data_IF_481727772520
#
_entry.id   IF_481727772520
#
_cell.length_a   1.000
_cell.length_b   1.000
_cell.length_c   1.000
_cell.angle_alpha   90.00
_cell.angle_beta   90.00
_cell.angle_gamma   90.00
#
_symmetry.space_group_name_H-M   'P 1'
#
loop_
_entity.id
_entity.type
_entity.pdbx_description
1 polymer ?
#
# COMPACT_ATOMS: atom_id res chain seq x y z
N UNK A 1 11.54 12.77 -7.80
CA UNK A 1 11.88 12.67 -6.10
C UNK A 1 11.42 13.34 -5.08
N UNK A 2 11.12 12.33 -4.64
CA UNK A 2 10.33 12.84 -3.50
C UNK A 2 11.13 13.46 -1.97
N UNK A 3 11.69 14.73 -2.05
CA UNK A 3 11.60 15.78 -1.46
C UNK A 3 10.45 16.06 -0.11
N UNK A 4 10.34 15.70 1.19
CA UNK A 4 9.73 16.12 2.28
C UNK A 4 9.48 14.57 2.51
N UNK A 5 9.25 13.71 2.13
CA UNK A 5 9.10 11.92 2.22
C UNK A 5 8.93 12.01 4.26
N UNK A 6 7.41 11.04 3.94
CA UNK A 6 7.12 10.69 5.38
C UNK A 6 7.11 9.66 4.92
N UNK A 7 8.21 8.30 5.98
CA UNK A 7 7.97 7.10 6.18
C UNK A 7 8.00 6.68 7.24
N UNK A 8 7.29 5.31 7.74
CA UNK A 8 6.90 4.28 8.57
C UNK A 8 6.86 3.40 8.13
N UNK A 9 7.12 2.16 9.20
CA UNK A 9 6.22 1.17 8.93
C UNK A 9 5.38 0.31 9.51
N UNK A 10 4.83 0.12 8.13
CA UNK A 10 3.44 -0.76 8.00
C UNK A 10 2.89 -2.01 8.40
N UNK A 11 2.30 -2.66 8.75
CA UNK A 11 2.07 -3.59 8.11
C UNK A 11 0.53 -4.34 6.99
N UNK A 12 1.07 -5.19 6.74
CA UNK A 12 -0.07 -6.12 5.44
C UNK A 12 -0.01 -6.84 6.46
N UNK A 13 -1.74 -6.75 6.37
CA UNK A 13 -2.67 -7.78 7.31
C UNK A 13 -3.34 -8.28 7.07
N UNK A 14 -3.77 -8.31 5.35
CA UNK A 14 -5.00 -8.99 4.01
C UNK A 14 -4.52 -8.93 3.21
N UNK A 15 -4.49 -9.96 2.34
CA UNK A 15 -4.04 -10.17 0.77
C UNK A 15 -5.30 -10.44 0.39
N UNK A 16 -5.97 -9.76 -0.53
CA UNK A 16 -7.51 -10.43 -0.96
C UNK A 16 -7.68 -10.49 -2.63
N UNK A 17 -7.85 -12.04 -3.23
CA UNK A 17 -7.76 -11.70 -4.28
C UNK A 17 -8.94 -10.73 -5.13
N UNK A 18 -8.77 -10.08 -6.51
CA UNK A 18 -9.61 -9.45 -6.84
C UNK A 18 -10.05 -10.28 -7.82
N UNK A 19 -11.38 -10.57 -7.53
CA UNK A 19 -12.44 -11.22 -8.89
C UNK A 19 -12.59 -10.04 -10.49
N UNK A 20 -11.13 -9.92 -11.30
CA UNK A 20 -11.24 -8.70 -12.19
C UNK A 20 -11.12 -9.55 -13.74
N UNK A 21 -10.14 -11.19 -13.40
CA UNK A 21 -10.29 -11.74 -14.45
C UNK A 21 -8.60 -11.36 -14.66
N UNK A 22 -7.92 -10.78 -13.98
CA UNK A 22 -6.54 -10.00 -14.30
C UNK A 22 -5.33 -10.51 -13.41
N UNK A 23 -5.86 -11.16 -12.27
CA UNK A 23 -5.04 -11.37 -11.16
C UNK A 23 -4.38 -10.36 -10.35
N UNK A 24 -4.94 -9.43 -10.27
CA UNK A 24 -5.00 -7.89 -9.49
C UNK A 24 -5.45 -8.35 -7.50
N UNK A 25 -4.60 -8.47 -6.70
CA UNK A 25 -4.76 -8.09 -5.57
C UNK A 25 -5.31 -7.50 -4.94
N UNK A 26 -6.05 -7.26 -4.10
CA UNK A 26 -5.95 -6.17 -2.71
C UNK A 26 -5.36 -6.36 -1.37
N UNK A 27 -4.78 -5.55 -1.11
CA UNK A 27 -3.45 -5.37 0.21
C UNK A 27 -4.38 -4.69 1.09
N UNK A 28 -4.40 -5.11 2.32
CA UNK A 28 -5.32 -4.37 3.79
C UNK A 28 -3.90 -4.36 3.98
N UNK A 29 -3.26 -2.66 4.16
CA UNK A 29 -2.09 -2.38 5.10
C UNK A 29 -2.59 -1.52 6.43
N UNK A 30 -2.07 -2.02 7.42
CA UNK A 30 -2.30 -1.07 8.55
C UNK A 30 -0.85 0.18 8.87
N UNK A 31 -1.35 1.24 8.50
CA UNK A 31 -0.55 2.23 8.32
C UNK A 31 0.45 2.08 9.40
N UNK A 32 0.65 1.76 10.35
CA UNK A 32 1.59 1.78 11.90
C UNK A 32 1.47 3.26 12.08
N UNK A 33 2.84 4.00 11.98
CA UNK A 33 3.04 5.68 12.73
C UNK A 33 2.78 6.60 11.15
N UNK A 34 1.94 6.17 10.13
CA UNK A 34 2.06 7.18 9.44
C UNK A 34 0.58 7.86 9.37
N UNK A 35 0.42 8.80 9.42
CA UNK A 35 -0.83 9.36 9.28
C UNK A 35 -1.62 9.68 8.31
N UNK A 36 -2.65 8.87 8.36
CA UNK A 36 -3.67 9.17 7.14
C UNK A 36 -4.84 10.46 6.73
N UNK A 37 -4.84 11.14 7.77
CA UNK A 37 -5.35 11.81 7.80
C UNK A 37 -5.61 13.11 6.73
N UNK A 38 -4.93 13.04 6.03
CA UNK A 38 -4.43 14.02 5.04
C UNK A 38 -4.25 12.70 3.63
N UNK A 39 -4.86 11.66 3.70
CA UNK A 39 -4.66 10.77 2.38
C UNK A 39 -6.35 10.51 1.72
N UNK A 40 -6.22 10.66 0.97
CA UNK A 40 -7.67 10.58 0.16
C UNK A 40 -7.50 9.33 -0.55
N UNK A 41 -8.71 8.94 -1.36
CA UNK A 41 -8.69 7.82 -1.68
C UNK A 41 -7.87 8.37 -3.32
N UNK A 42 -7.38 7.82 -4.51
CA UNK A 42 -6.69 8.21 -5.60
C UNK A 42 -5.25 8.21 -5.03
N UNK A 43 -4.66 9.02 -3.95
CA UNK A 43 -3.78 9.24 -3.39
C UNK A 43 -2.83 8.12 -3.71
N UNK A 44 -1.48 8.84 -3.85
CA UNK A 44 -0.48 7.49 -3.90
C UNK A 44 0.30 7.18 -2.42
N UNK A 45 0.85 5.80 -2.22
CA UNK A 45 1.49 5.39 -1.37
C UNK A 45 2.49 4.57 -1.58
N UNK A 46 3.65 4.74 -1.70
CA UNK A 46 5.19 4.23 -1.72
C UNK A 46 5.30 2.94 -0.71
N UNK A 47 4.69 1.65 -1.13
CA UNK A 47 4.85 0.53 -0.35
C UNK A 47 6.31 -0.18 -0.81
N UNK A 48 7.33 -0.38 -0.17
CA UNK A 48 8.41 -1.22 -0.70
C UNK A 48 9.16 -0.33 -1.65
N UNK A 49 8.85 0.81 -1.86
CA UNK A 49 9.34 0.96 -3.15
C UNK A 49 8.80 1.52 -4.30
N UNK A 50 7.65 0.90 -4.06
CA UNK A 50 6.29 0.85 -5.22
C UNK A 50 4.62 1.61 -5.16
N UNK A 51 4.88 2.77 -6.08
CA UNK A 51 3.92 3.64 -5.99
C UNK A 51 2.39 2.71 -6.37
N UNK A 52 1.49 2.83 -5.09
CA UNK A 52 0.37 1.72 -5.24
C UNK A 52 -0.68 3.27 -4.98
N UNK A 53 -2.10 2.93 -5.60
CA UNK A 53 -3.42 3.98 -5.63
C UNK A 53 -3.90 3.14 -4.25
N UNK A 54 -3.91 4.37 -3.14
CA UNK A 54 -5.38 4.20 -2.58
C UNK A 54 -6.76 3.64 -2.75
N UNK A 55 -6.91 3.15 -2.58
CA UNK A 55 -8.50 2.60 -3.09
C UNK A 55 -9.58 2.33 -2.28
N UNK A 56 -9.00 2.13 -0.63
CA UNK A 56 -9.79 2.13 0.26
C UNK A 56 -8.91 2.77 1.49
N UNK A 57 -10.12 3.67 2.22
CA UNK A 57 -9.62 4.00 3.32
C UNK A 57 -10.05 4.13 4.89
N UNK A 58 -9.64 3.17 6.09
CA UNK A 58 -10.12 3.45 7.55
C UNK A 58 -9.62 3.63 8.18
N UNK A 59 -10.15 4.40 9.30
CA UNK A 59 -9.11 4.82 10.76
C UNK A 59 -7.60 4.74 10.19
N UNK A 60 -6.88 3.49 10.49
CA UNK A 60 -5.60 3.90 10.38
C UNK A 60 -4.63 2.06 9.76
N UNK A 61 -5.43 2.36 8.76
CA UNK A 61 -5.49 1.64 7.60
C UNK A 61 -5.56 1.76 6.23
N UNK A 62 -4.97 1.26 5.50
CA UNK A 62 -5.79 1.74 3.94
C UNK A 62 -5.77 0.19 2.93
N UNK A 63 -6.67 0.02 1.76
CA UNK A 63 -5.94 -0.98 0.81
C UNK A 63 -5.97 -0.20 -0.51
N UNK A 64 -5.21 -1.11 -1.19
CA UNK A 64 -4.23 -0.52 -2.35
C UNK A 64 -4.67 -2.05 -3.41
N UNK A 65 -4.63 -1.77 -4.66
CA UNK A 65 -4.85 -2.97 -5.66
C UNK A 65 -3.22 -2.58 -6.29
N UNK A 66 -3.20 -4.22 -6.23
CA UNK A 66 -1.82 -4.78 -7.31
C UNK A 66 -1.69 -5.73 -7.67
N UNK A 67 -1.31 -5.32 -9.58
CA UNK A 67 -1.27 -5.92 -10.71
C UNK A 67 -0.18 -7.24 -10.08
N UNK A 68 -0.15 -8.59 -10.29
CA UNK A 68 0.79 -9.45 -10.88
C UNK A 68 1.89 -8.88 -10.92
N UNK A 69 2.25 -8.39 -12.39
CA UNK A 69 3.77 -7.96 -12.34
C UNK A 69 4.36 -7.27 -11.09
N UNK A 70 3.65 -6.40 -10.22
CA UNK A 70 4.00 -5.57 -9.27
C UNK A 70 4.41 -6.82 -8.15
N UNK A 71 3.49 -7.07 -7.91
CA UNK A 71 4.07 -8.77 -6.98
C UNK A 71 5.35 -9.26 -7.09
N UNK A 72 5.13 -9.71 -8.32
CA UNK A 72 6.28 -10.03 -9.07
C UNK A 72 7.73 -9.74 -9.09
N UNK A 73 8.13 -8.55 -8.91
CA UNK A 73 8.90 -7.74 -9.23
C UNK A 73 9.12 -6.85 -7.86
N UNK A 74 8.56 -7.29 -6.75
CA UNK A 74 8.14 -6.28 -5.36
C UNK A 74 8.60 -7.46 -4.41
N UNK A 75 9.73 -7.30 -3.34
CA UNK A 75 9.73 -8.24 -2.41
C UNK A 75 8.87 -7.76 -1.19
N UNK A 76 8.28 -8.85 -0.77
CA UNK A 76 7.39 -8.35 0.84
C UNK A 76 5.86 -7.70 0.30
N UNK A 77 5.81 -7.93 -1.00
CA UNK A 77 3.85 -7.44 -1.22
C UNK A 77 3.41 -8.53 -1.43
N UNK A 78 3.71 -9.88 -1.57
CA UNK A 78 3.01 -11.21 -2.29
C UNK A 78 2.32 -12.04 -0.87
N UNK A 79 2.93 -11.40 0.67
CA UNK A 79 2.42 -12.19 1.67
C UNK A 79 1.83 -11.28 2.74
N UNK A 80 1.46 -11.42 4.12
CA UNK A 80 1.57 -10.65 5.10
C UNK A 80 2.41 -10.57 5.68
N UNK A 81 2.90 -9.06 6.29
CA UNK A 81 3.99 -9.12 6.92
C UNK A 81 4.65 -7.27 7.07
N UNK A 82 5.57 -6.80 7.37
CA UNK A 82 5.95 -5.84 7.51
C UNK A 82 5.83 -4.82 6.17
N UNK A 83 5.85 -3.74 6.22
CA UNK A 83 5.95 -3.12 4.64
C UNK A 83 6.47 -1.60 5.04
N UNK A 84 7.31 -1.21 4.38
CA UNK A 84 8.18 0.16 4.38
C UNK A 84 6.92 1.14 3.66
N UNK A 85 6.41 2.21 4.15
CA UNK A 85 5.16 3.12 3.47
C UNK A 85 6.06 4.56 3.77
N UNK A 86 6.10 5.19 2.33
CA UNK A 86 6.20 6.29 2.26
C UNK A 86 5.02 7.15 1.40
N UNK A 87 5.18 8.71 1.95
CA UNK A 87 4.18 9.50 1.45
C UNK A 87 4.82 10.78 0.89
N UNK A 88 4.19 11.53 0.05
CA UNK A 88 4.98 12.89 -0.45
C UNK A 88 4.32 13.60 0.41
N UNK A 89 4.74 14.76 1.54
CA UNK A 89 4.03 15.86 1.71
C UNK A 89 3.25 16.89 0.91
#
# INVERSE_FOLDING_TARGET
MFSGIIAALGQITCITPRDDGAGTVRLTIDAGGLALDDVNLGDSIACNGVCLTVVDRRDNSFGVDVSPESLACTVGLAAPGPVNLEKAL
#
